data_IF_070617606402
#
_entry.id   IF_070617606402
#
_cell.length_a   1.000
_cell.length_b   1.000
_cell.length_c   1.000
_cell.angle_alpha   90.00
_cell.angle_beta   90.00
_cell.angle_gamma   90.00
#
_symmetry.space_group_name_H-M   'P 1'
#
loop_
_entity.id
_entity.type
_entity.pdbx_description
1 polymer ?
#
# COMPACT_ATOMS: atom_id res chain seq x y z
N UNK A 1 25.42 23.29 8.56
CA UNK A 1 25.73 21.91 7.97
C UNK A 1 25.18 20.96 8.40
N UNK A 2 24.26 20.89 7.32
CA UNK A 2 23.20 19.79 7.59
C UNK A 2 23.57 18.45 7.65
N UNK A 3 23.15 17.53 8.58
CA UNK A 3 22.80 16.45 9.20
C UNK A 3 22.22 15.64 7.76
N UNK A 4 23.47 15.00 6.39
CA UNK A 4 22.63 13.93 5.81
C UNK A 4 22.33 12.40 6.97
N UNK A 5 21.10 12.37 7.28
CA UNK A 5 20.84 10.89 7.51
C UNK A 5 21.24 9.86 6.48
N UNK A 6 22.08 9.14 6.86
CA UNK A 6 22.27 8.15 5.43
C UNK A 6 21.28 7.60 4.77
N UNK A 7 20.05 7.41 5.94
CA UNK A 7 18.93 6.31 5.47
C UNK A 7 18.34 7.23 4.78
N UNK A 8 17.75 8.47 4.66
CA UNK A 8 16.94 9.45 4.50
C UNK A 8 17.19 9.40 2.87
N UNK A 9 17.12 8.58 1.85
CA UNK A 9 16.87 9.28 0.61
C UNK A 9 16.27 10.28 0.48
N UNK A 10 16.85 11.45 -0.71
CA UNK A 10 15.76 12.71 -0.75
C UNK A 10 14.75 12.15 -1.17
N UNK A 11 13.55 13.61 -0.65
CA UNK A 11 12.13 13.08 -1.14
C UNK A 11 12.35 13.33 -2.68
N UNK A 12 11.80 12.41 -3.24
CA UNK A 12 10.99 12.15 -3.98
C UNK A 12 10.02 12.64 -4.41
N UNK A 13 9.67 13.87 -5.29
CA UNK A 13 8.46 14.47 -5.79
C UNK A 13 7.71 13.31 -6.30
N UNK A 14 6.53 13.33 -5.83
CA UNK A 14 5.31 12.50 -6.86
C UNK A 14 4.19 13.05 -6.75
N UNK A 15 3.66 13.11 -7.64
CA UNK A 15 2.59 14.21 -7.43
C UNK A 15 1.48 12.78 -8.17
N UNK A 16 0.38 12.23 -7.15
CA UNK A 16 -0.61 11.27 -7.37
C UNK A 16 -1.34 11.81 -6.93
N UNK A 17 -3.18 11.10 -6.80
CA UNK A 17 -4.65 11.67 -6.29
C UNK A 17 -4.37 11.11 -5.35
N UNK A 18 -4.02 9.69 -4.86
CA UNK A 18 -3.94 9.42 -3.35
C UNK A 18 -2.84 8.79 -3.21
N UNK A 19 -2.54 8.37 -1.64
CA UNK A 19 -1.18 8.33 -1.41
C UNK A 19 -1.54 6.81 -0.17
N UNK A 20 -1.55 5.67 -0.36
CA UNK A 20 -2.04 4.60 1.11
C UNK A 20 -0.44 4.40 1.39
N UNK A 21 -0.42 4.62 2.98
CA UNK A 21 0.82 3.89 3.94
C UNK A 21 0.58 2.43 4.26
N UNK A 22 1.01 1.73 3.65
CA UNK A 22 1.10 0.04 3.95
C UNK A 22 0.48 -0.42 3.26
N UNK A 23 1.41 -1.63 2.67
CA UNK A 23 1.00 -2.31 1.44
C UNK A 23 0.70 -3.81 2.31
N UNK A 24 -0.53 -3.85 3.34
CA UNK A 24 -1.24 -4.70 3.74
C UNK A 24 -2.19 -5.08 2.83
N UNK A 25 -3.20 -6.43 3.66
CA UNK A 25 -4.06 -7.09 2.20
C UNK A 25 -4.96 -5.52 2.75
N UNK A 26 -5.59 -4.57 3.47
CA UNK A 26 -6.47 -3.42 3.13
C UNK A 26 -5.88 -2.29 2.23
N UNK A 27 -4.74 -2.44 2.21
CA UNK A 27 -3.66 -1.34 1.86
C UNK A 27 -3.80 -1.54 -0.07
N UNK A 28 -3.36 -2.75 -0.20
CA UNK A 28 -3.63 -3.45 -1.73
C UNK A 28 -4.82 -3.67 -2.22
N UNK A 29 -5.92 -4.26 -1.29
CA UNK A 29 -7.30 -4.34 -1.50
C UNK A 29 -7.91 -2.02 -1.97
N UNK A 30 -7.62 -1.77 -1.69
CA UNK A 30 -8.04 -0.58 -1.46
C UNK A 30 -7.19 0.18 -3.11
N UNK A 31 -6.04 -0.42 -2.98
CA UNK A 31 -4.98 0.10 -4.65
C UNK A 31 -5.60 -0.31 -5.51
N UNK A 32 -6.11 -1.99 -5.42
CA UNK A 32 -6.23 -2.43 -6.40
C UNK A 32 -7.65 -1.62 -7.54
N UNK A 33 -8.69 -1.57 -6.12
CA UNK A 33 -10.21 -0.67 -5.97
C UNK A 33 -9.87 0.48 -7.02
N UNK A 34 -9.51 1.27 -6.11
CA UNK A 34 -9.21 3.09 -7.03
C UNK A 34 -8.20 2.61 -8.49
N UNK A 35 -7.51 1.94 -8.29
CA UNK A 35 -6.71 1.92 -9.90
C UNK A 35 -7.51 1.22 -10.46
N UNK A 36 -8.70 0.70 -10.73
CA UNK A 36 -9.94 0.19 -11.67
C UNK A 36 -10.33 1.63 -11.42
N UNK A 37 -10.52 2.28 -11.02
CA UNK A 37 -11.46 3.57 -11.16
C UNK A 37 -10.44 4.53 -11.91
N UNK A 38 -9.39 4.52 -12.31
CA UNK A 38 -8.48 4.84 -12.93
C UNK A 38 -7.63 5.97 -12.33
N UNK A 39 -7.97 5.86 -10.95
CA UNK A 39 -7.17 6.71 -9.85
C UNK A 39 -5.70 6.45 -9.91
N UNK A 40 -5.00 7.44 -9.35
CA UNK A 40 -3.30 7.06 -9.76
C UNK A 40 -3.20 7.18 -8.10
N UNK A 41 -2.32 5.71 -8.10
CA UNK A 41 -2.20 5.82 -6.18
C UNK A 41 -0.67 5.36 -6.27
N UNK A 42 -0.22 6.28 -5.24
CA UNK A 42 1.34 5.56 -4.71
C UNK A 42 1.09 5.00 -3.73
N UNK A 43 1.70 3.86 -3.00
CA UNK A 43 1.72 2.58 -2.00
C UNK A 43 2.78 2.87 -1.61
N UNK A 44 3.30 3.20 -0.15
CA UNK A 44 3.99 3.39 0.49
C UNK A 44 4.59 2.20 1.52
N UNK A 45 5.03 0.96 1.37
CA UNK A 45 5.32 0.09 2.37
C UNK A 45 6.84 0.42 2.95
N UNK A 46 6.98 -0.17 4.69
CA UNK A 46 8.03 0.14 5.29
C UNK A 46 9.10 -1.11 4.93
N UNK A 47 8.49 -2.45 4.84
CA UNK A 47 8.89 -3.47 4.35
C UNK A 47 10.10 -3.55 2.91
N UNK A 48 11.00 -4.00 2.92
CA UNK A 48 11.58 -4.22 1.60
C UNK A 48 11.24 -5.62 0.97
N UNK A 49 10.58 -6.63 1.90
CA UNK A 49 9.75 -7.77 1.40
C UNK A 49 8.56 -7.92 2.07
N UNK A 50 7.91 -9.14 1.54
CA UNK A 50 6.68 -9.64 2.30
C UNK A 50 7.39 -10.47 3.63
N UNK A 51 6.41 -10.29 4.92
CA UNK A 51 6.82 -11.65 6.07
C UNK A 51 6.45 -12.62 5.23
N UNK A 52 7.30 -14.07 5.68
CA UNK A 52 7.28 -14.90 5.53
C UNK A 52 6.58 -15.98 6.42
N UNK A 53 5.63 -15.14 7.45
CA UNK A 53 4.61 -15.92 8.27
C UNK A 53 3.11 -15.62 8.27
N UNK A 54 2.15 -16.40 8.62
CA UNK A 54 1.00 -15.74 7.99
C UNK A 54 0.36 -15.00 9.43
N UNK A 55 -0.49 -13.57 9.12
CA UNK A 55 -1.28 -12.81 9.98
C UNK A 55 -2.58 -13.17 9.91
N UNK A 56 -3.12 -13.06 8.99
CA UNK A 56 -4.27 -13.42 8.68
C UNK A 56 -4.93 -14.75 9.20
N UNK A 57 -6.25 -14.68 9.48
CA UNK A 57 -6.51 -15.90 10.15
C UNK A 57 -7.93 -16.23 9.82
N UNK A 58 -8.54 -15.29 9.06
CA UNK A 58 -9.73 -15.70 8.65
C UNK A 58 -10.08 -14.80 7.80
N UNK A 59 -11.20 -15.10 6.60
CA UNK A 59 -11.79 -13.60 5.56
C UNK A 59 -13.27 -14.25 5.77
N UNK A 60 -14.12 -13.01 5.96
CA UNK A 60 -15.68 -13.09 6.14
C UNK A 60 -15.86 -13.26 4.77
N UNK A 61 -17.37 -12.95 4.77
CA UNK A 61 -18.36 -13.06 3.68
C UNK A 61 -18.26 -11.75 2.99
N UNK A 62 -17.96 -10.47 4.05
CA UNK A 62 -17.97 -8.82 3.41
C UNK A 62 -16.52 -8.85 2.87
N UNK A 63 -15.39 -9.06 3.60
CA UNK A 63 -13.83 -9.57 2.83
C UNK A 63 -14.06 -9.95 1.60
N UNK A 64 -14.79 -11.22 1.41
CA UNK A 64 -14.75 -12.25 -0.04
C UNK A 64 -15.63 -10.84 -0.90
N UNK A 65 -16.39 -10.75 -0.63
CA UNK A 65 -17.60 -9.73 -1.34
C UNK A 65 -16.53 -8.38 -1.91
N UNK A 66 -15.68 -7.73 -1.33
CA UNK A 66 -15.07 -6.81 -1.48
C UNK A 66 -14.06 -7.57 -2.38
N UNK A 67 -13.07 -8.70 -2.26
CA UNK A 67 -12.34 -8.82 -3.09
C UNK A 67 -12.71 -9.32 -4.67
N UNK A 68 -14.60 -9.74 -4.83
CA UNK A 68 -14.84 -10.25 -6.06
C UNK A 68 -15.31 -8.81 -6.27
N UNK A 69 -15.21 -7.49 -5.96
CA UNK A 69 -15.73 -6.38 -6.83
C UNK A 69 -14.33 -5.81 -7.55
N UNK A 70 -13.48 -6.78 -7.93
CA UNK A 70 -11.87 -6.05 -8.76
C UNK A 70 -11.70 -7.27 -9.36
#
# INVERSE_FOLDING_TARGET
MAIQHPDIQPAVNHSVQVAIAGAGPVGLMMANYLGQMGIDVLVVEKLDKLIDYPRAIGIDDEALRTMQSV
#
